data_IF_643580162449
#
_entry.id   IF_643580162449
#
_cell.length_a   1.000
_cell.length_b   1.000
_cell.length_c   1.000
_cell.angle_alpha   90.00
_cell.angle_beta   90.00
_cell.angle_gamma   90.00
#
_symmetry.space_group_name_H-M   'P 1'
#
loop_
_entity.id
_entity.type
_entity.pdbx_description
1 polymer ?
#
# COMPACT_ATOMS: atom_id res chain seq x y z
N UNK A 1 11.58 -3.69 -18.34
CA UNK A 1 11.94 -3.87 -16.53
C UNK A 1 11.67 -5.01 -16.25
N UNK A 2 12.12 -6.03 -15.33
CA UNK A 2 12.19 -6.85 -14.66
C UNK A 2 12.15 -6.63 -13.30
N UNK A 3 11.19 -6.33 -12.51
CA UNK A 3 11.46 -5.92 -10.84
C UNK A 3 12.12 -7.26 -9.61
N UNK A 4 12.24 -6.99 -8.42
CA UNK A 4 12.82 -8.02 -7.64
C UNK A 4 13.18 -7.38 -6.63
N UNK A 5 12.50 -8.29 -6.04
CA UNK A 5 12.20 -8.28 -4.12
C UNK A 5 13.48 -8.56 -3.65
N UNK A 6 14.18 -7.53 -2.73
CA UNK A 6 15.28 -7.58 -2.42
C UNK A 6 15.10 -7.25 -0.34
N UNK A 7 16.20 -7.44 0.48
CA UNK A 7 15.76 -7.46 1.94
C UNK A 7 14.88 -7.64 2.63
N UNK A 8 15.22 -8.92 3.10
CA UNK A 8 14.63 -10.09 3.35
C UNK A 8 14.90 -9.81 5.24
N UNK A 9 15.49 -8.68 5.55
CA UNK A 9 15.75 -8.62 7.33
C UNK A 9 15.47 -8.83 7.93
N UNK A 10 13.92 -8.76 8.16
CA UNK A 10 12.65 -8.61 8.79
C UNK A 10 12.10 -9.59 8.62
N UNK A 11 11.93 -10.53 7.33
CA UNK A 11 11.13 -11.23 7.14
C UNK A 11 11.52 -12.22 8.19
N UNK A 12 10.30 -13.43 8.36
CA UNK A 12 9.99 -14.25 9.02
C UNK A 12 9.42 -15.20 8.77
N UNK A 13 10.26 -16.69 9.07
CA UNK A 13 9.93 -17.85 8.79
C UNK A 13 8.49 -18.56 9.58
N UNK A 14 7.17 -18.44 9.27
CA UNK A 14 6.13 -18.92 9.88
C UNK A 14 6.12 -20.73 10.11
N UNK A 15 6.01 -21.17 11.23
CA UNK A 15 6.31 -22.89 11.09
C UNK A 15 5.14 -23.16 11.68
N UNK A 16 4.68 -24.12 10.47
CA UNK A 16 3.42 -25.07 10.73
C UNK A 16 2.44 -24.30 10.31
N UNK A 17 1.19 -24.49 10.92
CA UNK A 17 -0.21 -24.08 10.77
C UNK A 17 -0.26 -22.21 11.28
N UNK A 18 0.59 -21.88 11.91
CA UNK A 18 0.91 -20.62 12.54
C UNK A 18 1.11 -19.27 10.95
N UNK A 19 -0.74 -18.59 10.73
CA UNK A 19 -0.70 -18.07 10.07
C UNK A 19 -0.18 -16.19 10.39
N UNK A 20 -0.28 -16.17 11.94
CA UNK A 20 -0.06 -14.93 12.61
C UNK A 20 0.79 -15.27 13.77
N UNK A 21 1.56 -14.31 14.06
CA UNK A 21 2.29 -13.95 15.08
C UNK A 21 2.11 -12.98 15.90
N UNK A 22 1.58 -12.44 17.30
CA UNK A 22 2.36 -11.30 18.16
C UNK A 22 3.44 -11.62 18.72
N UNK A 23 3.81 -9.92 18.27
CA UNK A 23 5.55 -9.38 17.97
C UNK A 23 5.93 -8.52 19.16
N UNK A 24 6.51 -9.02 20.21
CA UNK A 24 6.96 -8.35 21.44
C UNK A 24 7.19 -6.91 21.02
N UNK A 25 8.29 -6.76 19.87
CA UNK A 25 8.78 -5.55 19.34
C UNK A 25 8.63 -5.61 18.06
N UNK A 26 7.60 -3.95 17.59
CA UNK A 26 7.24 -3.89 17.04
C UNK A 26 8.03 -3.12 15.71
N UNK A 27 8.40 -3.68 14.47
CA UNK A 27 9.59 -3.18 13.59
C UNK A 27 8.82 -2.87 12.06
N UNK A 28 9.42 -1.84 11.71
CA UNK A 28 8.82 -2.08 9.98
C UNK A 28 8.83 -0.46 9.89
N UNK A 29 8.42 -0.40 8.23
CA UNK A 29 8.83 1.14 7.90
C UNK A 29 6.76 1.53 8.46
N UNK A 30 7.00 2.56 8.77
CA UNK A 30 6.12 3.50 9.27
C UNK A 30 5.15 4.15 7.95
N UNK A 31 3.87 4.06 7.85
CA UNK A 31 2.74 4.03 6.82
C UNK A 31 2.52 2.86 5.63
N UNK A 32 3.82 1.69 6.02
CA UNK A 32 3.35 0.45 5.50
C UNK A 32 2.59 -0.36 6.10
N UNK A 33 3.34 -0.72 7.66
CA UNK A 33 2.73 -1.14 8.55
C UNK A 33 1.54 -1.46 8.37
N UNK A 34 0.50 -2.41 8.93
CA UNK A 34 -0.87 -2.68 8.78
C UNK A 34 -1.60 -2.00 10.44
N UNK A 35 -2.60 -1.71 10.68
CA UNK A 35 -2.77 -0.71 11.70
C UNK A 35 -3.06 -2.10 12.64
N UNK A 36 -3.31 -3.53 13.03
CA UNK A 36 -3.02 -4.60 13.81
C UNK A 36 -1.69 -5.06 13.82
N UNK A 37 -0.55 -4.34 13.10
CA UNK A 37 0.52 -4.60 13.43
C UNK A 37 0.91 -3.97 14.04
N UNK A 38 0.72 -2.20 13.69
CA UNK A 38 1.46 -0.74 14.54
C UNK A 38 0.87 -0.94 15.67
N UNK A 39 -0.51 -1.56 16.27
CA UNK A 39 -1.07 -0.90 17.49
C UNK A 39 -0.95 -2.60 18.65
N UNK A 40 -1.01 -3.38 17.68
CA UNK A 40 -1.37 -4.55 18.55
C UNK A 40 0.26 -5.68 18.40
N UNK A 41 1.30 -5.29 17.51
CA UNK A 41 1.87 -5.96 17.00
C UNK A 41 1.56 -6.97 16.54
N UNK A 42 0.56 -7.85 16.12
CA UNK A 42 -0.12 -8.61 15.34
C UNK A 42 0.34 -9.07 13.84
N UNK A 43 1.56 -9.40 13.65
CA UNK A 43 2.16 -9.49 13.00
C UNK A 43 1.20 -11.27 11.97
N UNK A 44 1.12 -10.78 9.90
CA UNK A 44 0.17 -12.08 9.14
C UNK A 44 0.99 -11.94 7.74
N UNK A 45 0.60 -13.23 6.98
CA UNK A 45 -0.12 -12.50 5.56
C UNK A 45 -1.11 -11.18 5.52
N UNK A 46 -1.64 -10.78 6.52
CA UNK A 46 -2.95 -9.75 6.14
C UNK A 46 -2.20 -9.10 6.22
N UNK A 47 -1.19 -8.89 7.02
CA UNK A 47 0.01 -7.61 7.16
C UNK A 47 0.68 -7.30 5.53
N UNK A 48 1.41 -8.49 5.66
CA UNK A 48 2.52 -7.97 4.50
C UNK A 48 1.27 -8.00 3.12
N UNK A 49 0.14 -8.63 2.96
CA UNK A 49 -1.10 -7.77 1.44
C UNK A 49 -1.21 -6.03 1.89
N UNK A 50 -1.40 -5.85 3.48
CA UNK A 50 -1.84 -4.00 3.23
C UNK A 50 -0.50 -3.84 2.75
N UNK A 51 0.58 -3.94 3.02
CA UNK A 51 2.28 -3.41 3.10
C UNK A 51 2.06 -3.09 1.83
N UNK A 52 2.27 -4.09 0.77
CA UNK A 52 1.84 -4.34 -0.77
C UNK A 52 0.90 -3.10 -1.32
N UNK A 53 -0.05 -3.67 -0.86
CA UNK A 53 -1.68 -2.49 -1.13
C UNK A 53 -1.20 -0.96 -1.36
N UNK A 54 -0.13 -0.84 -0.30
CA UNK A 54 0.09 1.00 0.17
C UNK A 54 1.44 0.85 -1.12
N UNK A 55 2.26 -0.18 -1.26
CA UNK A 55 3.29 0.27 -2.66
C UNK A 55 2.61 -0.03 -4.44
N UNK A 56 1.34 -0.74 -4.37
CA UNK A 56 0.78 -0.71 -5.09
C UNK A 56 -0.23 0.74 -5.75
N UNK A 57 -0.29 1.50 -4.53
CA UNK A 57 -0.64 2.74 -5.01
C UNK A 57 0.47 4.09 -4.93
N UNK A 58 1.64 3.31 -4.81
CA UNK A 58 2.85 4.37 -5.10
C UNK A 58 2.98 4.17 -6.19
N UNK A 59 2.75 3.18 -6.89
CA UNK A 59 3.54 2.72 -8.24
C UNK A 59 1.96 3.32 -9.05
N UNK A 60 0.90 3.16 -8.66
CA UNK A 60 -0.22 3.65 -9.71
C UNK A 60 -0.01 5.08 -9.85
N UNK A 61 -0.12 5.86 -8.66
CA UNK A 61 -0.14 7.16 -8.38
C UNK A 61 1.14 7.97 -8.58
N UNK A 62 2.16 7.55 -8.83
CA UNK A 62 3.68 8.03 -9.18
C UNK A 62 4.45 9.12 -7.78
N UNK A 63 3.26 8.62 -7.08
CA UNK A 63 3.59 9.70 -5.36
C UNK A 63 3.60 8.38 -4.47
N UNK A 64 4.78 9.43 -3.38
CA UNK A 64 5.35 8.43 -2.17
C UNK A 64 4.75 8.70 -1.57
N UNK A 65 4.24 8.11 -0.61
CA UNK A 65 3.04 8.07 0.69
C UNK A 65 3.68 8.24 1.81
N UNK A 66 4.94 8.40 1.99
CA UNK A 66 5.80 9.30 2.66
C UNK A 66 5.49 10.62 2.49
N UNK A 67 5.13 11.08 3.39
CA UNK A 67 5.06 12.71 3.08
C UNK A 67 4.01 13.20 2.13
N UNK A 68 3.32 12.51 2.00
CA UNK A 68 1.91 12.72 0.64
C UNK A 68 1.30 13.82 1.77
N UNK A 69 0.82 14.79 1.10
CA UNK A 69 -0.37 15.62 1.57
C UNK A 69 -0.41 16.16 0.42
N UNK A 70 -2.28 16.81 0.71
CA UNK A 70 -3.23 16.97 -0.62
C UNK A 70 -3.21 18.21 -0.08
N UNK A 71 -3.53 19.27 -0.99
CA UNK A 71 -3.76 20.85 -0.27
C UNK A 71 -5.30 20.91 -0.43
N UNK A 72 -5.87 20.12 -0.90
CA UNK A 72 -7.86 20.06 -0.66
C UNK A 72 -7.49 19.63 0.66
N UNK A 73 -7.68 18.43 1.20
CA UNK A 73 -7.84 17.56 2.27
C UNK A 73 -6.55 16.93 3.03
N UNK A 74 -6.37 17.01 4.39
CA UNK A 74 -5.49 16.39 5.05
C UNK A 74 -5.20 15.13 5.51
N UNK A 75 -5.40 14.41 4.40
CA UNK A 75 -5.65 12.98 4.17
C UNK A 75 -4.14 12.54 3.98
N UNK A 76 -3.53 11.27 4.21
CA UNK A 76 -2.10 10.83 3.82
C UNK A 76 -2.94 10.10 1.90
N UNK A 77 -2.14 9.31 1.61
CA UNK A 77 -1.87 8.88 0.01
C UNK A 77 -3.06 7.55 0.09
N UNK A 78 -3.12 6.54 1.46
CA UNK A 78 -4.68 5.65 1.16
C UNK A 78 -6.12 6.53 1.64
N UNK A 79 -5.49 7.53 2.69
CA UNK A 79 -6.55 8.20 2.86
C UNK A 79 -7.50 9.46 1.10
N UNK A 80 -6.67 9.79 0.64
CA UNK A 80 -6.70 10.37 -0.66
C UNK A 80 -7.11 9.27 -1.59
N UNK A 81 -6.20 8.03 -2.06
CA UNK A 81 -7.05 7.06 -2.68
C UNK A 81 -8.61 6.64 -2.56
N UNK A 82 -8.73 6.31 -0.99
CA UNK A 82 -10.01 5.92 -0.99
C UNK A 82 -11.14 7.03 -0.99
N UNK A 83 -10.43 8.27 -0.69
CA UNK A 83 -11.72 9.55 -1.00
C UNK A 83 -12.32 9.67 -2.46
N UNK A 84 -10.91 9.59 -3.60
CA UNK A 84 -11.32 9.49 -4.94
C UNK A 84 -12.20 8.03 -5.17
N UNK A 85 -11.68 6.75 -4.93
CA UNK A 85 -12.40 5.80 -4.86
C UNK A 85 -14.12 6.02 -5.25
N UNK A 86 -14.34 6.35 -3.57
CA UNK A 86 -15.39 6.87 -3.25
C UNK A 86 -16.28 7.68 -4.12
N UNK A 87 -15.68 8.82 -4.21
CA UNK A 87 -16.55 10.04 -5.63
C UNK A 87 -16.64 9.37 -6.67
N UNK A 88 -16.23 7.72 -7.43
CA UNK A 88 -16.18 7.58 -8.60
C UNK A 88 -15.11 8.07 -9.23
N UNK A 89 -14.01 9.10 -8.83
CA UNK A 89 -12.92 9.91 -9.11
C UNK A 89 -11.63 8.29 -9.00
N UNK A 90 -11.46 7.64 -9.27
CA UNK A 90 -10.28 6.38 -8.97
C UNK A 90 -8.95 7.27 -9.93
N UNK A 91 -9.13 7.29 -11.32
CA UNK A 91 -8.36 7.85 -12.28
C UNK A 91 -7.83 8.72 -12.01
N UNK A 92 -8.08 9.98 -11.20
CA UNK A 92 -7.32 11.09 -10.78
C UNK A 92 -6.20 10.55 -9.38
N UNK A 93 -6.30 9.54 -9.22
CA UNK A 93 -5.09 8.85 -8.57
C UNK A 93 -4.29 8.86 -9.34
N UNK A 94 -4.27 8.43 -10.91
CA UNK A 94 -3.46 7.87 -11.27
C UNK A 94 -1.70 9.01 -12.10
N UNK A 95 -0.70 8.30 -11.81
CA UNK A 95 0.02 9.19 -12.61
C UNK A 95 -0.17 9.75 -14.03
N UNK A 96 0.26 11.30 -13.84
CA UNK A 96 -0.09 11.90 -15.72
C UNK A 96 0.68 11.43 -16.56
N UNK A 97 1.73 10.54 -16.07
CA UNK A 97 3.05 9.87 -17.67
C UNK A 97 2.13 8.55 -17.74
N UNK A 98 1.25 7.81 -16.92
CA UNK A 98 0.45 6.60 -17.16
C UNK A 98 -0.77 7.14 -18.14
N UNK A 99 -1.15 7.89 -17.90
CA UNK A 99 -2.66 8.51 -18.58
C UNK A 99 -2.34 8.46 -19.91
N UNK A 100 -1.18 9.11 -20.66
CA UNK A 100 -1.08 9.00 -22.05
C UNK A 100 -0.31 7.72 -22.90
N UNK A 101 -0.33 6.70 -22.36
CA UNK A 101 -0.31 5.18 -22.80
C UNK A 101 -1.47 4.50 -22.52
N UNK A 102 -2.15 4.66 -21.78
CA UNK A 102 -2.97 3.12 -21.70
C UNK A 102 -4.67 4.08 -21.96
N UNK A 103 -5.16 3.31 -23.14
CA UNK A 103 -6.85 3.22 -23.48
C UNK A 103 -7.77 3.48 -22.01
N UNK A 104 -8.80 4.38 -22.14
CA UNK A 104 -9.63 3.86 -20.71
C UNK A 104 -10.45 2.81 -20.61
N UNK A 105 -10.37 2.16 -21.86
CA UNK A 105 -11.76 0.50 -21.29
C UNK A 105 -10.76 -0.32 -20.41
N UNK A 106 -9.12 -0.53 -20.21
CA UNK A 106 -8.81 -1.40 -19.62
C UNK A 106 -8.89 -1.22 -18.21
N UNK A 107 -8.77 -0.05 -17.65
CA UNK A 107 -8.33 0.11 -16.28
C UNK A 107 -9.99 -0.23 -15.26
N UNK A 108 -10.93 -0.23 -15.68
CA UNK A 108 -12.54 -0.52 -15.18
C UNK A 108 -12.80 -1.45 -15.66
N UNK A 109 -11.86 -3.04 -15.60
CA UNK A 109 -12.41 -4.01 -15.50
C UNK A 109 -12.33 -4.47 -13.94
N UNK A 110 -12.86 -4.45 -13.07
CA UNK A 110 -13.27 -5.30 -12.08
C UNK A 110 -15.04 -5.77 -11.54
#
# INVERSE_FOLDING_TARGET
>A
MNPKISDFGLARTFGGDQTEVNTSRIIGTYGYMSPEYAIDGLFSVKSDVFSFGVLVLEIVSGKKNRGFYHPDHDFNLLGHAWKLWNENRAMELMDALMEKRIPEPEVLRW
#
